data_IF_136385739231
#
_entry.id   IF_136385739231
#
_cell.length_a   1.000
_cell.length_b   1.000
_cell.length_c   1.000
_cell.angle_alpha   90.00
_cell.angle_beta   90.00
_cell.angle_gamma   90.00
#
_symmetry.space_group_name_H-M   'P 1'
#
loop_
_entity.id
_entity.type
_entity.pdbx_description
1 polymer ?
#
# COMPACT_ATOMS: atom_id res chain seq x y z
N UNK A 1 -24.89 15.59 27.29
CA UNK A 1 -24.39 14.75 26.68
C UNK A 1 -24.46 14.50 25.43
N UNK A 2 -25.13 15.53 24.51
CA UNK A 2 -24.88 15.74 23.28
C UNK A 2 -23.27 15.41 22.75
N UNK A 3 -22.20 15.75 23.44
CA UNK A 3 -20.73 16.12 22.97
C UNK A 3 -19.94 15.49 22.58
N UNK A 4 -20.26 14.03 23.32
CA UNK A 4 -19.50 12.82 23.18
C UNK A 4 -19.36 11.96 22.11
N UNK A 5 -21.24 12.22 21.33
CA UNK A 5 -21.79 11.49 20.26
C UNK A 5 -21.53 11.93 18.95
N UNK A 6 -21.19 13.67 18.72
CA UNK A 6 -20.69 14.02 17.61
C UNK A 6 -19.20 13.65 17.54
N UNK A 7 -18.37 13.86 19.07
CA UNK A 7 -16.71 13.55 18.27
C UNK A 7 -16.32 12.07 17.92
N UNK A 8 -17.77 10.83 18.72
CA UNK A 8 -17.42 9.34 17.56
C UNK A 8 -17.98 9.70 16.40
N UNK A 9 -18.75 10.19 16.01
CA UNK A 9 -19.39 10.57 14.71
C UNK A 9 -18.65 11.09 13.94
N UNK A 10 -17.78 12.19 14.27
CA UNK A 10 -16.62 12.80 13.20
C UNK A 10 -15.40 11.78 12.98
N UNK A 11 -14.98 10.67 14.40
CA UNK A 11 -14.07 9.97 14.41
C UNK A 11 -14.50 8.98 13.67
N UNK A 12 -15.57 8.21 13.10
CA UNK A 12 -16.05 7.47 12.02
C UNK A 12 -16.84 8.34 11.12
N UNK A 13 -16.16 9.09 10.65
CA UNK A 13 -16.40 9.67 9.49
C UNK A 13 -15.19 9.77 8.95
N UNK A 14 -14.04 10.14 9.84
CA UNK A 14 -12.65 10.53 9.13
C UNK A 14 -11.93 9.12 8.82
N UNK A 15 -12.06 8.09 9.52
CA UNK A 15 -11.66 6.63 9.01
C UNK A 15 -12.27 5.92 8.34
N UNK A 16 -12.11 6.47 6.94
CA UNK A 16 -12.78 5.72 6.15
C UNK A 16 -11.65 4.61 5.66
N UNK A 17 -11.81 3.63 6.28
CA UNK A 17 -10.80 2.71 6.54
C UNK A 17 -10.99 1.95 5.07
N UNK A 18 -9.58 1.60 4.39
CA UNK A 18 -9.80 1.14 3.07
C UNK A 18 -9.43 -0.32 3.49
N UNK A 19 -10.53 -1.24 4.03
CA UNK A 19 -10.48 -2.04 4.54
C UNK A 19 -10.75 -3.67 3.21
N UNK A 20 -11.57 -2.77 2.54
CA UNK A 20 -11.57 -4.10 1.48
C UNK A 20 -11.12 -3.83 -0.24
N UNK A 21 -10.32 -4.76 -0.75
CA UNK A 21 -9.32 -4.28 -2.33
C UNK A 21 -10.84 -4.78 -3.05
N UNK A 22 -11.23 -3.86 -3.94
CA UNK A 22 -12.74 -4.08 -4.74
C UNK A 22 -12.09 -4.35 -6.32
N UNK A 23 -12.76 -5.36 -7.18
CA UNK A 23 -12.25 -5.78 -8.30
C UNK A 23 -11.91 -4.15 -9.09
N UNK A 24 -12.60 -3.15 -8.96
CA UNK A 24 -12.02 -2.04 -10.15
C UNK A 24 -10.85 -1.52 -9.20
N UNK A 25 -10.62 -1.75 -8.12
CA UNK A 25 -8.81 -1.82 -7.62
C UNK A 25 -7.76 -2.50 -8.71
N UNK A 26 -7.96 -3.96 -8.87
CA UNK A 26 -7.30 -4.59 -9.36
C UNK A 26 -7.23 -4.24 -10.66
N UNK A 27 -8.48 -4.06 -10.99
CA UNK A 27 -8.57 -3.90 -12.96
C UNK A 27 -7.78 -2.42 -13.11
N UNK A 28 -7.71 -1.22 -12.44
CA UNK A 28 -7.18 -0.08 -12.46
C UNK A 28 -5.47 -0.24 -12.10
N UNK A 29 -4.97 -1.03 -11.05
CA UNK A 29 -3.68 -1.59 -11.12
C UNK A 29 -3.25 -2.33 -12.12
N UNK A 30 -3.86 -3.42 -12.89
CA UNK A 30 -3.79 -3.95 -14.19
C UNK A 30 -2.94 -2.85 -14.97
N UNK A 31 -4.01 -2.24 -15.63
CA UNK A 31 -3.98 -1.02 -16.39
C UNK A 31 -2.93 -0.17 -16.36
N UNK A 32 -3.16 0.30 -14.91
CA UNK A 32 -1.92 1.71 -14.66
C UNK A 32 -0.54 1.02 -14.81
N UNK A 33 -0.48 -0.20 -13.97
CA UNK A 33 1.17 -0.97 -14.24
C UNK A 33 1.18 -1.64 -15.34
N UNK A 34 0.58 -1.80 -16.08
CA UNK A 34 0.50 -2.61 -17.47
C UNK A 34 1.09 -4.12 -16.96
N UNK A 35 -0.06 -4.91 -15.81
CA UNK A 35 0.64 -6.24 -15.56
C UNK A 35 -0.27 -7.46 -16.25
N UNK A 36 1.17 -8.21 -16.57
CA UNK A 36 0.66 -9.16 -17.56
C UNK A 36 -0.78 -10.20 -16.79
N UNK A 37 -1.10 -11.25 -17.33
CA UNK A 37 -1.57 -13.02 -16.63
C UNK A 37 -1.21 -12.87 -15.56
N UNK A 38 0.24 -13.51 -15.49
CA UNK A 38 1.01 -14.02 -13.78
C UNK A 38 0.68 -13.47 -12.93
N UNK A 39 1.18 -11.99 -13.33
CA UNK A 39 1.12 -10.95 -12.44
C UNK A 39 -0.03 -10.58 -11.69
N UNK A 40 -0.86 -10.45 -12.63
CA UNK A 40 -2.44 -9.77 -12.47
C UNK A 40 -3.29 -10.83 -11.50
N UNK A 41 -2.93 -12.32 -12.11
CA UNK A 41 -3.01 -14.09 -10.46
C UNK A 41 -2.46 -13.03 -9.39
N UNK A 42 -1.05 -13.45 -9.40
CA UNK A 42 -0.82 -13.00 -7.97
C UNK A 42 -1.27 -11.76 -7.34
N UNK A 43 -1.79 -10.84 -8.07
CA UNK A 43 -2.62 -9.69 -7.53
C UNK A 43 -3.69 -10.14 -7.05
N UNK A 44 -4.71 -11.22 -7.76
CA UNK A 44 -5.90 -11.44 -7.22
C UNK A 44 -5.91 -11.87 -5.79
N UNK A 45 -4.51 -12.82 -5.86
CA UNK A 45 -4.67 -14.00 -4.71
C UNK A 45 -3.83 -12.87 -3.35
N UNK A 46 -3.07 -12.37 -3.57
CA UNK A 46 -2.61 -11.39 -2.57
C UNK A 46 -3.96 -10.53 -1.92
N UNK A 47 -5.26 -10.07 -2.75
CA UNK A 47 -6.15 -9.35 -2.90
C UNK A 47 -7.25 -10.09 -1.92
N UNK A 48 -7.29 -11.40 -2.34
CA UNK A 48 -7.95 -11.96 -2.03
C UNK A 48 -7.69 -12.12 -0.57
N UNK A 49 -6.62 -12.49 -0.01
CA UNK A 49 -5.93 -12.71 1.43
C UNK A 49 -5.81 -11.51 2.09
N UNK A 50 -5.81 -10.26 1.46
CA UNK A 50 -5.81 -9.15 2.45
C UNK A 50 -8.06 -9.11 3.07
N UNK A 51 -8.49 -9.49 2.05
CA UNK A 51 -10.29 -9.33 2.26
C UNK A 51 -10.83 -10.35 3.53
N UNK A 52 -9.54 -11.60 2.56
CA UNK A 52 -9.94 -12.61 4.11
C UNK A 52 -9.06 -12.32 5.41
N UNK A 53 -8.52 -11.39 5.48
CA UNK A 53 -8.10 -10.94 6.83
C UNK A 53 -6.44 -11.73 6.85
N UNK A 54 -6.27 -12.45 6.35
CA UNK A 54 -4.74 -13.43 6.64
C UNK A 54 -3.94 -12.76 6.85
N UNK A 55 -3.38 -13.88 7.72
CA UNK A 55 -2.33 -12.92 9.18
C UNK A 55 -1.11 -13.40 8.35
N UNK A 56 -0.64 -14.33 7.66
CA UNK A 56 0.49 -14.90 7.31
C UNK A 56 0.99 -14.13 6.05
N UNK A 57 0.34 -13.19 5.70
CA UNK A 57 0.52 -12.57 4.65
C UNK A 57 1.73 -11.29 4.18
N UNK A 58 2.04 -10.68 5.43
CA UNK A 58 2.95 -9.41 5.72
C UNK A 58 4.15 -10.95 5.73
N UNK A 59 3.98 -11.55 6.13
CA UNK A 59 6.03 -12.50 6.04
C UNK A 59 5.51 -12.48 4.70
N UNK A 60 4.67 -13.22 3.82
CA UNK A 60 5.14 -13.64 2.65
C UNK A 60 5.47 -12.33 1.63
N UNK A 61 4.75 -11.33 2.18
CA UNK A 61 5.04 -10.04 1.15
C UNK A 61 6.76 -9.51 1.40
N UNK A 62 7.14 -9.99 3.11
CA UNK A 62 8.62 -9.50 3.37
C UNK A 62 9.86 -10.35 2.73
N UNK A 63 9.10 -11.83 2.36
CA UNK A 63 9.92 -12.31 2.04
C UNK A 63 10.40 -12.32 0.43
N UNK A 64 9.34 -12.04 -0.17
CA UNK A 64 9.20 -11.96 -1.47
C UNK A 64 10.05 -10.29 -2.01
N UNK A 65 9.92 -9.36 -0.83
CA UNK A 65 10.68 -8.24 -1.53
C UNK A 65 11.77 -8.06 -1.28
N UNK A 66 12.38 -8.52 0.68
CA UNK A 66 13.48 -8.42 0.96
C UNK A 66 14.71 -9.13 0.77
N UNK A 67 14.44 -10.68 0.50
CA UNK A 67 14.81 -12.07 0.30
C UNK A 67 15.25 -12.48 -1.31
N UNK A 68 14.04 -11.95 -1.75
CA UNK A 68 13.73 -12.32 -3.39
C UNK A 68 12.60 -13.41 -3.78
N UNK A 69 11.81 -13.17 -4.33
CA UNK A 69 11.18 -13.81 -4.97
C UNK A 69 11.65 -14.66 -5.86
N UNK A 70 11.72 -16.22 -6.33
CA UNK A 70 12.07 -16.79 -7.84
C UNK A 70 11.15 -16.24 -8.38
N UNK A 71 9.54 -15.87 -8.78
CA UNK A 71 9.23 -15.05 -9.23
C UNK A 71 9.33 -13.89 -9.33
N UNK A 72 9.31 -12.94 -10.60
CA UNK A 72 9.47 -11.56 -11.00
C UNK A 72 7.99 -11.21 -10.84
N UNK A 73 7.17 -12.38 -11.45
CA UNK A 73 5.66 -11.59 -11.29
C UNK A 73 5.00 -11.17 -10.15
N UNK A 74 5.26 -11.93 -8.92
CA UNK A 74 4.09 -12.05 -7.39
C UNK A 74 5.03 -10.62 -6.86
N UNK A 75 6.72 -10.35 -7.19
CA UNK A 75 6.89 -9.44 -6.74
C UNK A 75 6.39 -8.00 -7.36
N UNK A 76 6.46 -8.04 -8.74
CA UNK A 76 5.38 -6.82 -9.38
C UNK A 76 4.01 -6.65 -9.17
N UNK A 77 3.45 -7.81 -8.82
CA UNK A 77 2.41 -7.83 -8.09
C UNK A 77 1.90 -6.93 -7.05
N UNK A 78 2.91 -7.69 -5.97
CA UNK A 78 3.11 -6.44 -4.83
C UNK A 78 3.83 -5.45 -4.79
N UNK A 79 4.52 -4.98 -5.78
CA UNK A 79 5.17 -3.87 -5.91
C UNK A 79 4.14 -2.71 -6.91
N UNK A 80 2.96 -3.11 -7.13
CA UNK A 80 1.78 -2.71 -7.86
C UNK A 80 0.93 -2.11 -6.75
N UNK A 81 0.84 -3.33 -5.76
CA UNK A 81 -0.26 -3.26 -4.69
C UNK A 81 0.27 -2.02 -4.18
N UNK A 82 1.32 -1.94 -3.80
CA UNK A 82 2.36 -0.72 -2.75
C UNK A 82 1.98 0.47 -2.99
N UNK A 83 2.30 0.77 -4.54
CA UNK A 83 2.03 2.20 -5.23
C UNK A 83 0.92 2.43 -5.38
N UNK A 84 -0.23 1.24 -5.63
CA UNK A 84 -1.49 1.38 -5.73
C UNK A 84 -2.12 2.45 -4.43
N UNK A 85 -2.13 1.65 -3.16
CA UNK A 85 -2.92 1.83 -2.43
C UNK A 85 -2.02 2.86 -1.33
N UNK A 86 -0.55 2.93 -1.66
CA UNK A 86 -0.09 4.62 -1.48
C UNK A 86 -0.45 5.88 -1.76
N UNK A 87 -0.57 5.65 -3.31
CA UNK A 87 -1.61 6.83 -3.91
C UNK A 87 -2.79 6.81 -3.77
N UNK A 88 -3.75 5.70 -3.46
CA UNK A 88 -5.27 5.75 -3.09
C UNK A 88 -5.23 6.35 -1.38
N UNK A 89 -4.52 5.94 -0.24
CA UNK A 89 -4.15 6.23 0.94
C UNK A 89 -4.08 7.53 0.68
N UNK A 90 -2.96 8.21 0.14
CA UNK A 90 -3.10 9.52 -0.03
C UNK A 90 -4.03 10.89 0.05
N UNK A 91 -4.72 10.12 -1.16
CA UNK A 91 -6.10 10.92 -1.79
C UNK A 91 -7.10 10.79 -1.22
N UNK A 92 -7.43 9.68 -0.19
CA UNK A 92 -8.63 9.50 0.06
C UNK A 92 -8.42 9.94 1.72
N UNK A 93 -7.21 10.21 2.37
CA UNK A 93 -7.56 10.59 3.58
C UNK A 93 -6.44 12.09 4.10
N UNK A 94 -5.95 12.59 2.56
CA UNK A 94 -5.65 13.91 1.92
C UNK A 94 -4.19 14.24 3.54
N UNK A 95 -3.49 12.87 2.90
CA UNK A 95 -2.20 12.97 3.83
C UNK A 95 -0.89 14.04 3.53
N UNK A 96 -1.35 14.88 2.62
CA UNK A 96 0.24 15.75 1.93
C UNK A 96 0.71 15.20 1.99
N UNK A 97 1.18 14.02 1.16
CA UNK A 97 2.68 13.48 0.68
C UNK A 97 3.11 12.99 1.95
N UNK A 98 2.75 12.80 3.30
CA UNK A 98 3.63 12.35 4.23
C UNK A 98 3.83 10.94 4.39
N UNK A 99 4.89 10.40 4.19
CA UNK A 99 5.58 9.46 4.62
C UNK A 99 4.99 8.64 5.72
N UNK A 100 5.51 8.91 6.59
CA UNK A 100 4.94 8.47 7.90
C UNK A 100 3.15 7.92 8.12
N UNK A 101 2.54 8.91 7.57
CA UNK A 101 1.02 8.57 7.58
C UNK A 101 0.76 7.80 6.41
N UNK A 102 1.56 7.83 5.45
CA UNK A 102 0.66 7.29 4.25
C UNK A 102 1.16 5.75 4.23
N UNK A 103 2.13 5.49 4.45
CA UNK A 103 3.17 4.14 5.62
C UNK A 103 1.74 3.54 6.56
N UNK A 104 1.30 4.37 7.51
CA UNK A 104 0.33 3.83 8.62
C UNK A 104 -0.82 3.26 8.53
N UNK A 105 -1.38 4.16 6.96
CA UNK A 105 -3.08 3.63 6.56
C UNK A 105 -2.68 2.48 5.33
N UNK A 106 -1.28 2.14 4.98
CA UNK A 106 -1.52 0.85 4.12
C UNK A 106 -1.05 0.24 5.28
N UNK A 107 -0.21 -0.02 6.29
CA UNK A 107 -0.21 -0.87 6.90
C UNK A 107 -1.59 -1.15 8.25
N UNK A 108 -2.62 -0.76 7.88
CA UNK A 108 -3.70 -0.92 8.66
C UNK A 108 -4.13 -1.98 8.01
N UNK A 109 -4.43 -2.02 6.81
CA UNK A 109 -4.55 -2.21 4.99
C UNK A 109 -4.32 -3.95 5.00
N UNK A 110 -3.11 -4.14 5.43
CA UNK A 110 -1.68 -5.60 5.23
C UNK A 110 -1.75 -5.83 6.65
N UNK A 111 -2.40 -4.75 7.73
CA UNK A 111 -2.30 -5.45 8.97
C UNK A 111 -0.83 -6.02 9.38
N UNK A 112 0.26 -5.04 8.95
CA UNK A 112 1.41 -5.49 9.90
C UNK A 112 2.52 -4.00 10.12
N UNK A 113 3.17 -3.64 10.56
CA UNK A 113 3.91 -2.47 11.09
C UNK A 113 4.16 -1.94 9.71
N UNK A 114 3.82 -0.50 10.20
CA UNK A 114 4.12 0.78 9.39
C UNK A 114 5.42 0.86 9.28
N UNK A 115 6.88 0.44 9.95
CA UNK A 115 7.71 0.51 9.51
C UNK A 115 8.41 -0.57 8.47
N UNK A 116 7.85 -1.52 8.63
CA UNK A 116 7.86 -2.44 7.09
C UNK A 116 7.08 -1.83 6.16
N UNK A 117 6.05 -1.24 6.22
CA UNK A 117 5.97 -0.89 5.18
C UNK A 117 6.75 0.27 4.26
N UNK A 118 7.36 1.10 5.16
CA UNK A 118 8.04 2.10 5.02
C UNK A 118 9.60 1.84 4.32
N UNK A 119 10.22 0.77 4.86
CA UNK A 119 10.84 0.17 4.36
C UNK A 119 10.71 -0.65 2.93
N UNK A 120 9.92 -1.05 2.73
CA UNK A 120 9.23 -1.44 1.47
C UNK A 120 9.11 -0.22 0.16
N UNK A 121 8.26 1.04 0.56
CA UNK A 121 8.21 1.95 -0.24
C UNK A 121 9.81 2.47 -0.86
N UNK A 122 10.84 2.69 0.18
CA UNK A 122 12.20 3.14 -0.10
C UNK A 122 12.24 2.42 -0.67
N UNK A 123 12.68 1.06 -0.43
CA UNK A 123 13.18 -0.30 -1.53
C UNK A 123 12.49 -0.17 -2.99
N UNK A 124 11.06 0.29 -2.79
CA UNK A 124 10.69 0.72 -4.13
C UNK A 124 11.58 1.95 -5.12
N UNK A 125 11.52 2.76 -4.14
CA UNK A 125 12.00 4.17 -4.92
C UNK A 125 12.93 4.40 -5.15
N UNK A 126 14.06 3.51 -4.26
CA UNK A 126 15.52 2.93 -5.29
C UNK A 126 15.86 2.31 -6.32
N UNK A 127 14.89 1.26 -6.71
CA UNK A 127 14.71 0.38 -7.67
C UNK A 127 15.02 0.91 -9.26
N UNK A 128 14.39 2.32 -9.07
CA UNK A 128 14.11 3.40 -10.45
C UNK A 128 13.66 2.01 -11.70
N UNK A 129 12.61 0.97 -11.24
CA UNK A 129 12.34 0.54 -12.24
C UNK A 129 11.10 0.30 -13.02
N UNK A 130 10.46 -0.32 -13.05
CA UNK A 130 8.62 -0.21 -13.73
C UNK A 130 7.64 0.47 -12.50
N UNK A 131 8.21 0.33 -10.83
CA UNK A 131 7.31 0.42 -10.11
C UNK A 131 8.12 1.89 -9.36
N UNK A 132 9.25 1.74 -9.47
CA UNK A 132 10.12 3.03 -8.79
C UNK A 132 10.16 4.39 -9.75
N UNK A 133 9.43 4.17 -10.50
CA UNK A 133 9.37 5.53 -11.34
C UNK A 133 8.34 6.34 -11.47
N UNK A 134 7.12 5.56 -10.14
CA UNK A 134 5.78 6.01 -9.24
C UNK A 134 6.19 6.60 -8.03
N UNK A 135 7.36 6.68 -7.57
CA UNK A 135 7.33 6.46 -6.20
C UNK A 135 9.24 7.70 -5.99
N UNK A 136 8.87 8.46 -4.62
CA UNK A 136 9.85 9.58 -4.62
C UNK A 136 9.50 9.75 -3.42
N UNK A 137 10.31 8.80 -2.31
CA UNK A 137 10.51 9.59 -0.68
C UNK A 137 11.91 10.00 -0.41
N UNK A 138 11.47 11.07 0.56
CA UNK A 138 12.83 11.00 1.65
C UNK A 138 12.66 11.08 2.71
N UNK A 139 12.94 10.60 3.77
CA UNK A 139 12.87 10.61 5.12
C UNK A 139 14.60 11.41 5.82
N UNK A 140 15.48 12.07 5.12
CA UNK A 140 16.87 12.54 5.62
C UNK A 140 16.26 14.11 6.13
N UNK A 141 17.53 14.02 7.19
CA UNK A 141 17.23 15.68 7.56
C UNK A 141 15.92 15.74 7.86
N UNK A 142 14.92 15.53 8.57
CA UNK A 142 13.97 15.58 9.09
C UNK A 142 12.97 15.53 8.26
N UNK A 143 12.95 15.50 6.54
CA UNK A 143 12.41 15.52 5.76
C UNK A 143 10.98 14.07 6.09
N UNK A 144 9.75 14.09 5.59
CA UNK A 144 8.75 13.17 6.19
C UNK A 144 8.16 13.16 4.41
N UNK A 145 8.54 13.19 3.86
CA UNK A 145 8.26 13.19 2.45
C UNK A 145 7.88 11.34 1.62
N UNK A 146 6.85 11.34 0.81
CA UNK A 146 6.43 10.53 -0.09
C UNK A 146 5.30 10.83 -1.20
N UNK A 147 6.21 11.46 -2.39
CA UNK A 147 5.16 11.37 -3.39
C UNK A 147 5.05 10.05 -4.18
N UNK A 148 3.72 9.58 -4.61
CA UNK A 148 2.93 8.48 -5.54
C UNK A 148 2.52 9.15 -6.44
N UNK A 149 2.93 8.84 -8.17
CA UNK A 149 2.41 9.49 -9.06
C UNK A 149 1.28 8.51 -9.50
#
# INVERSE_FOLDING_TARGET
MQCVQETQIIDRIKNKFMKAIYAKDIKAMVKQFDLNEAESDYLNDIAEAINKERTDLCEDIQMTLLYGSYSKSKRNAIRALLVYFGAKAQKENELYRKLDKTCWEIAKVLKCGSYQVMQWIKGIACTKDRFGKFVECSDTFGLNYLEIA
#
